data_IF_749375953399
#
_entry.id   IF_749375953399
#
_cell.length_a   1.000
_cell.length_b   1.000
_cell.length_c   1.000
_cell.angle_alpha   90.00
_cell.angle_beta   90.00
_cell.angle_gamma   90.00
#
_symmetry.space_group_name_H-M   'P 1'
#
loop_
_entity.id
_entity.type
_entity.pdbx_description
1 polymer ?
#
# COMPACT_ATOMS: atom_id res chain seq x y z
N UNK A 1 17.55 -6.83 2.52
CA UNK A 1 16.96 -5.92 0.92
C UNK A 1 16.12 -5.89 0.39
N UNK A 2 15.37 -7.62 0.17
CA UNK A 2 14.13 -7.65 -0.82
C UNK A 2 13.13 -6.77 -0.46
N UNK A 3 13.02 -6.45 1.25
CA UNK A 3 11.77 -6.12 1.74
C UNK A 3 11.88 -3.98 1.10
N UNK A 4 13.12 -3.74 1.34
CA UNK A 4 13.35 -2.14 0.33
C UNK A 4 12.86 -2.27 -0.87
N UNK A 5 13.09 -3.52 -1.73
CA UNK A 5 12.76 -3.46 -2.77
C UNK A 5 11.60 -3.24 -3.03
N UNK A 6 10.88 -4.55 -3.03
CA UNK A 6 8.93 -4.42 -2.87
C UNK A 6 8.51 -3.22 -2.08
N UNK A 7 9.00 -2.35 -1.28
CA UNK A 7 8.50 -1.06 -0.68
C UNK A 7 8.56 0.17 -1.55
N UNK A 8 9.76 -0.02 -2.63
CA UNK A 8 10.18 0.63 -3.30
C UNK A 8 9.46 0.81 -4.76
N UNK A 9 9.10 -0.40 -4.91
CA UNK A 9 8.32 -0.40 -6.01
C UNK A 9 6.96 -0.33 -5.87
N UNK A 10 6.28 -0.86 -4.55
CA UNK A 10 5.11 -0.49 -4.34
C UNK A 10 4.96 1.15 -4.57
N UNK A 11 5.75 2.06 -3.86
CA UNK A 11 5.72 3.74 -3.61
C UNK A 11 6.17 4.11 -5.09
N UNK A 12 6.72 3.56 -6.30
CA UNK A 12 6.70 4.17 -7.48
C UNK A 12 5.70 4.26 -8.25
N UNK A 13 4.69 2.71 -8.10
CA UNK A 13 3.22 2.25 -8.77
C UNK A 13 2.48 3.36 -7.90
N UNK A 14 2.33 3.75 -6.75
CA UNK A 14 1.65 4.62 -6.14
C UNK A 14 1.69 6.11 -6.83
N UNK A 15 2.89 6.60 -6.78
CA UNK A 15 2.97 7.82 -7.28
C UNK A 15 2.47 8.09 -8.68
N UNK A 16 2.87 6.97 -9.56
CA UNK A 16 2.31 6.63 -10.89
C UNK A 16 0.57 6.59 -10.98
N UNK A 17 -0.09 6.19 -10.18
CA UNK A 17 -1.65 5.82 -10.17
C UNK A 17 -1.89 7.78 -9.43
N UNK A 18 -1.46 7.90 -8.78
CA UNK A 18 -2.07 9.49 -8.37
C UNK A 18 -1.57 10.74 -9.63
N UNK A 19 -0.61 10.40 -10.13
CA UNK A 19 0.01 11.04 -11.31
C UNK A 19 -1.09 11.04 -12.62
N UNK A 20 -1.52 10.07 -12.28
CA UNK A 20 -2.42 9.66 -13.76
C UNK A 20 -4.13 10.36 -14.01
N UNK A 21 -4.48 10.86 -13.17
CA UNK A 21 -5.68 11.66 -13.45
C UNK A 21 -4.78 13.16 -13.73
N UNK A 22 -3.61 13.58 -13.49
CA UNK A 22 -3.40 15.29 -13.77
C UNK A 22 -2.81 14.99 -15.41
N UNK A 23 -2.11 13.80 -15.48
CA UNK A 23 -1.55 13.62 -16.91
C UNK A 23 -2.54 13.56 -17.85
N UNK A 24 -4.03 12.58 -17.46
CA UNK A 24 -5.57 12.54 -18.46
C UNK A 24 -6.01 14.50 -18.34
N UNK A 25 -5.80 15.02 -17.78
CA UNK A 25 -6.39 16.61 -17.63
C UNK A 25 -5.19 17.70 -18.83
N UNK A 26 -4.46 16.80 -18.27
CA UNK A 26 -3.22 17.82 -19.44
C UNK A 26 -3.51 17.33 -20.64
N UNK A 27 -3.92 16.32 -21.07
CA UNK A 27 -3.75 15.59 -22.85
C UNK A 27 -5.44 16.13 -23.18
N UNK A 28 -6.55 15.77 -22.60
CA UNK A 28 -7.33 15.50 -22.91
C UNK A 28 -8.93 17.44 -22.27
N UNK A 29 -8.54 17.88 -21.90
CA UNK A 29 -8.68 19.03 -21.58
C UNK A 29 -8.39 19.58 -20.72
N UNK A 30 -7.74 20.91 -21.53
CA UNK A 30 -6.98 22.32 -20.01
C UNK A 30 -8.49 23.19 -19.62
N UNK A 31 -10.01 22.49 -19.21
CA UNK A 31 -10.56 23.21 -18.38
C UNK A 31 -10.11 23.25 -16.92
N UNK A 32 -10.47 24.29 -16.35
CA UNK A 32 -9.52 25.15 -15.16
C UNK A 32 -10.35 24.32 -14.14
N UNK A 33 -11.72 24.29 -14.03
CA UNK A 33 -12.48 23.64 -12.88
C UNK A 33 -11.63 22.50 -12.70
N UNK A 34 -11.77 21.46 -13.82
CA UNK A 34 -11.22 20.45 -13.69
C UNK A 34 -9.81 20.18 -13.36
N UNK A 35 -8.79 20.77 -13.71
CA UNK A 35 -7.51 21.16 -13.08
C UNK A 35 -7.17 21.48 -11.56
N UNK A 36 -8.14 22.81 -11.04
CA UNK A 36 -8.66 22.94 -9.60
C UNK A 36 -9.15 22.69 -8.82
N UNK A 37 -10.45 21.81 -9.20
CA UNK A 37 -11.12 21.09 -8.18
C UNK A 37 -11.25 19.33 -8.35
N UNK A 38 -11.52 19.33 -9.62
CA UNK A 38 -11.51 17.74 -9.82
C UNK A 38 -10.18 17.02 -9.49
N UNK A 39 -9.63 17.13 -9.76
CA UNK A 39 -8.15 16.13 -9.94
C UNK A 39 -7.58 16.47 -8.75
N UNK A 40 -7.30 17.39 -7.57
CA UNK A 40 -6.75 17.51 -6.27
C UNK A 40 -7.91 16.30 -5.36
N UNK A 41 -9.20 17.19 -5.69
CA UNK A 41 -9.82 15.90 -5.04
C UNK A 41 -9.67 14.34 -5.21
N UNK A 42 -9.65 14.00 -6.55
CA UNK A 42 -9.09 12.72 -7.27
C UNK A 42 -7.89 12.37 -6.15
N UNK A 43 -6.77 13.01 -6.60
CA UNK A 43 -5.84 12.68 -6.08
C UNK A 43 -5.70 12.60 -4.21
N UNK A 44 -6.40 13.54 -3.53
CA UNK A 44 -6.49 13.44 -1.82
C UNK A 44 -7.00 11.48 -1.99
N UNK A 45 -8.38 11.60 -2.88
CA UNK A 45 -9.33 10.11 -2.71
C UNK A 45 -7.94 9.01 -2.80
N UNK A 46 -7.50 9.70 -4.03
CA UNK A 46 -6.41 8.23 -4.01
C UNK A 46 -4.74 8.26 -3.26
N UNK A 47 -5.03 9.27 -2.68
CA UNK A 47 -3.67 9.39 -1.70
C UNK A 47 -4.48 8.48 -0.03
N UNK A 48 -5.51 9.08 0.15
CA UNK A 48 -6.37 8.13 1.00
C UNK A 48 -6.24 6.68 0.82
N UNK A 49 -6.48 6.32 0.24
CA UNK A 49 -7.01 4.74 -0.22
C UNK A 49 -5.11 4.42 -0.19
N UNK A 50 -4.17 5.04 -0.83
CA UNK A 50 -2.99 4.69 -0.90
C UNK A 50 -2.59 4.27 1.07
N UNK A 51 -2.60 5.50 1.33
CA UNK A 51 -2.29 5.67 3.23
C UNK A 51 -2.70 3.86 3.90
N UNK A 52 -3.78 3.99 3.53
CA UNK A 52 -4.92 2.63 4.25
C UNK A 52 -3.80 1.49 3.52
N UNK A 53 -3.94 1.36 2.62
CA UNK A 53 -3.02 0.20 1.94
C UNK A 53 -1.33 0.17 2.74
N UNK A 54 -0.71 1.06 2.43
CA UNK A 54 0.75 1.23 3.12
C UNK A 54 0.65 0.74 4.73
N UNK A 55 -0.10 1.06 5.25
CA UNK A 55 -0.74 0.62 6.85
C UNK A 55 -0.84 -0.70 6.75
N UNK A 56 -1.90 -1.26 5.86
CA UNK A 56 -2.02 -2.53 5.68
C UNK A 56 -0.36 -3.34 5.26
N UNK A 57 -0.04 -3.01 4.59
CA UNK A 57 1.09 -3.60 4.34
C UNK A 57 2.41 -3.83 5.09
N UNK A 58 2.50 -2.50 5.81
CA UNK A 58 3.42 -2.20 6.82
C UNK A 58 3.40 -3.17 8.03
N UNK A 59 1.89 -3.37 8.25
CA UNK A 59 1.30 -4.80 9.43
C UNK A 59 1.92 -5.62 9.21
N UNK A 60 1.49 -6.01 7.87
CA UNK A 60 2.00 -7.73 7.02
C UNK A 60 3.24 -7.71 6.90
N UNK A 61 4.36 -6.90 6.54
CA UNK A 61 5.68 -7.16 6.86
C UNK A 61 6.04 -7.57 8.14
N UNK A 62 5.31 -6.29 8.81
CA UNK A 62 6.19 -6.13 10.62
C UNK A 62 5.76 -7.62 11.18
N UNK A 63 4.19 -8.32 11.16
CA UNK A 63 4.05 -9.95 11.48
C UNK A 63 4.42 -10.28 11.20
N UNK A 64 4.53 -11.07 9.56
CA UNK A 64 5.60 -11.82 8.83
C UNK A 64 7.13 -11.89 9.50
N UNK A 65 7.51 -11.07 9.94
CA UNK A 65 9.12 -10.65 10.32
C UNK A 65 8.89 -11.33 11.82
N UNK A 66 7.80 -10.92 13.23
CA UNK A 66 7.90 -11.57 14.38
C UNK A 66 7.60 -12.48 14.16
N UNK A 67 6.45 -13.55 13.04
CA UNK A 67 6.71 -14.76 13.14
C UNK A 67 8.03 -15.69 12.48
N UNK A 68 9.00 -14.78 11.16
CA UNK A 68 10.02 -15.20 11.13
C UNK A 68 11.29 -15.48 12.42
N UNK A 69 11.27 -14.45 13.33
CA UNK A 69 12.15 -14.28 14.01
C UNK A 69 11.90 -15.36 15.36
N UNK A 70 10.40 -15.77 15.64
CA UNK A 70 10.35 -16.97 16.76
C UNK A 70 10.94 -18.20 16.18
N UNK A 71 11.69 -18.45 17.48
CA UNK A 71 12.37 -19.77 17.45
C UNK A 71 11.39 -21.30 16.98
N UNK A 72 12.19 -22.04 16.52
CA UNK A 72 11.71 -23.21 15.10
C UNK A 72 10.56 -23.68 16.48
N UNK A 73 11.03 -23.96 17.96
CA UNK A 73 10.27 -24.50 18.99
C UNK A 73 8.89 -23.92 18.99
N UNK A 74 8.41 -22.29 18.94
CA UNK A 74 7.68 -22.07 19.35
C UNK A 74 6.66 -21.46 18.29
N UNK A 75 7.12 -21.93 17.17
CA UNK A 75 6.16 -22.03 15.47
C UNK A 75 5.29 -22.87 16.02
N UNK A 76 5.75 -24.07 16.13
CA UNK A 76 4.80 -25.60 16.34
C UNK A 76 3.96 -25.23 17.63
N UNK A 77 4.00 -24.29 18.08
CA UNK A 77 3.44 -24.46 19.03
C UNK A 77 1.70 -23.54 18.94
N UNK A 78 2.29 -21.92 18.33
CA UNK A 78 1.21 -21.27 17.56
C UNK A 78 0.74 -22.32 16.43
N UNK A 79 0.87 -23.21 15.80
CA UNK A 79 0.26 -23.66 14.61
C UNK A 79 -0.37 -25.05 15.24
N UNK A 80 -0.39 -25.31 15.92
CA UNK A 80 -1.18 -26.23 16.48
C UNK A 80 -2.40 -25.16 17.50
N UNK A 81 -1.82 -24.34 18.10
CA UNK A 81 -3.07 -23.49 18.82
C UNK A 81 -3.96 -23.25 17.55
N UNK A 82 -3.69 -22.54 16.11
CA UNK A 82 -4.56 -21.67 15.33
C UNK A 82 -5.32 -23.33 14.74
N UNK A 83 -4.54 -24.44 14.69
CA UNK A 83 -5.61 -25.65 14.09
C UNK A 83 -6.42 -26.57 15.51
N UNK A 84 -6.93 -25.75 16.69
CA UNK A 84 -7.65 -26.55 17.31
C UNK A 84 -8.67 -25.06 17.58
N UNK A 85 -8.42 -23.67 16.87
CA UNK A 85 -9.82 -23.21 17.38
C UNK A 85 -11.15 -23.46 15.66
N UNK A 86 -10.64 -23.84 14.83
CA UNK A 86 -11.67 -24.09 14.34
C UNK A 86 -12.19 -25.88 13.98
#
# INVERSE_FOLDING_TARGET
MLKLSFLAAYRICACAIVTLPVLINVVIEPNLVAAFIYIPMICLALAGALIYVDAKIENLLNSKIKLAALPSSVKIVFTRYHKACY
#
